data_IF_638935007505
#
_entry.id   IF_638935007505
#
_cell.length_a   1.000
_cell.length_b   1.000
_cell.length_c   1.000
_cell.angle_alpha   90.00
_cell.angle_beta   90.00
_cell.angle_gamma   90.00
#
_symmetry.space_group_name_H-M   'P 1'
#
loop_
_entity.id
_entity.type
_entity.pdbx_description
1 polymer ?
#
# COMPACT_ATOMS: atom_id res chain seq x y z
N UNK A 1 23.60 8.10 -1.10
CA UNK A 1 22.49 7.36 -0.47
C UNK A 1 23.34 6.03 0.50
N UNK A 2 23.15 6.43 2.18
CA UNK A 2 24.08 5.34 2.51
C UNK A 2 23.64 3.95 2.26
N UNK A 3 24.30 2.62 1.99
CA UNK A 3 24.16 1.44 1.92
C UNK A 3 22.91 0.98 3.48
N UNK A 4 22.65 0.36 3.41
CA UNK A 4 21.21 -0.19 4.47
C UNK A 4 22.05 -1.23 5.14
N UNK A 5 22.57 -0.51 6.71
CA UNK A 5 22.92 -1.45 7.48
C UNK A 5 21.41 -1.99 8.31
N UNK A 6 22.02 -3.06 9.28
CA UNK A 6 20.79 -3.55 9.97
C UNK A 6 21.75 -4.54 10.96
N UNK A 7 21.70 -4.67 11.79
CA UNK A 7 22.10 -5.58 12.93
C UNK A 7 21.56 -7.11 12.83
N UNK A 8 20.20 -7.48 12.00
CA UNK A 8 19.80 -8.75 12.54
C UNK A 8 18.92 -8.83 10.95
N UNK A 9 18.78 -9.72 10.48
CA UNK A 9 17.80 -9.97 9.32
C UNK A 9 16.37 -9.43 9.28
N UNK A 10 15.90 -9.83 10.61
CA UNK A 10 14.46 -9.34 10.40
C UNK A 10 14.84 -7.82 10.48
N UNK A 11 15.24 -6.83 10.68
CA UNK A 11 15.46 -5.50 10.88
C UNK A 11 16.02 -5.19 9.18
N UNK A 12 16.64 -5.88 8.76
CA UNK A 12 17.03 -5.63 7.21
C UNK A 12 16.16 -5.62 6.46
N UNK A 13 15.23 -6.53 6.05
CA UNK A 13 13.91 -7.10 5.36
C UNK A 13 12.93 -5.71 5.75
N UNK A 14 12.56 -4.79 7.12
CA UNK A 14 11.79 -4.14 7.47
C UNK A 14 12.56 -3.38 6.81
N UNK A 15 13.76 -2.66 6.84
CA UNK A 15 14.27 -1.75 6.34
C UNK A 15 14.10 -1.43 4.65
N UNK A 16 14.43 -2.73 3.75
CA UNK A 16 14.38 -3.08 2.77
C UNK A 16 12.65 -2.69 2.32
N UNK A 17 11.78 -3.14 2.97
CA UNK A 17 10.29 -3.31 3.14
C UNK A 17 10.15 -1.73 2.87
N UNK A 18 10.32 -0.68 4.20
CA UNK A 18 10.56 0.86 4.02
C UNK A 18 11.06 1.82 2.99
N UNK A 19 12.50 1.48 2.70
CA UNK A 19 12.80 2.19 1.88
C UNK A 19 12.37 2.17 0.36
N UNK A 20 11.61 0.90 0.21
CA UNK A 20 11.08 0.54 -1.25
C UNK A 20 9.95 1.20 -1.70
N UNK A 21 8.87 1.18 0.21
CA UNK A 21 7.75 1.86 -0.02
C UNK A 21 7.61 3.59 -0.14
N UNK A 22 8.80 3.88 0.13
CA UNK A 22 8.88 5.63 0.15
C UNK A 22 9.77 5.70 -0.97
N UNK A 23 10.89 4.95 -1.71
CA UNK A 23 10.97 4.98 -3.02
C UNK A 23 9.83 4.92 -4.40
N UNK A 24 8.77 4.05 -3.99
CA UNK A 24 7.31 4.10 -4.52
C UNK A 24 6.68 5.18 -3.97
N UNK A 25 7.28 6.89 -3.49
CA UNK A 25 6.42 7.34 -3.23
C UNK A 25 4.98 7.24 -1.82
N UNK A 26 5.47 6.18 -0.91
CA UNK A 26 4.57 5.71 0.52
C UNK A 26 5.59 6.30 1.55
N UNK A 27 5.55 7.62 1.98
CA UNK A 27 6.13 8.44 2.95
C UNK A 27 5.65 8.43 4.01
N UNK A 28 4.20 8.56 4.27
CA UNK A 28 3.70 8.40 5.56
C UNK A 28 3.18 6.99 6.39
N UNK A 29 3.63 6.66 7.22
CA UNK A 29 3.49 5.74 8.20
C UNK A 29 2.40 5.88 9.28
N UNK A 30 0.65 4.87 9.53
CA UNK A 30 0.15 5.42 10.60
C UNK A 30 0.77 3.86 11.04
N UNK A 31 1.39 3.94 12.09
CA UNK A 31 2.09 3.52 13.30
C UNK A 31 0.78 2.71 14.84
N UNK A 32 0.50 1.48 14.54
CA UNK A 32 -0.46 1.50 16.06
C UNK A 32 0.41 0.01 16.62
N UNK A 33 1.06 0.75 17.43
CA UNK A 33 2.37 -0.29 18.44
C UNK A 33 2.18 -1.51 19.09
N UNK A 34 3.19 -2.21 18.87
CA UNK A 34 2.99 -3.64 19.18
C UNK A 34 4.43 -4.33 19.01
N UNK A 35 4.77 -5.28 19.93
CA UNK A 35 5.62 -6.09 19.96
C UNK A 35 6.26 -6.78 18.83
N UNK A 36 5.21 -7.68 18.16
CA UNK A 36 5.52 -8.14 16.48
C UNK A 36 5.76 -7.35 15.39
N UNK A 37 5.48 -6.06 15.19
CA UNK A 37 5.86 -4.92 14.57
C UNK A 37 7.03 -4.19 15.02
N UNK A 38 7.72 -4.18 16.00
CA UNK A 38 9.19 -3.82 16.07
C UNK A 38 9.78 -3.72 14.71
N UNK A 39 10.36 -4.24 14.13
CA UNK A 39 11.47 -4.36 13.04
C UNK A 39 11.03 -3.07 12.29
N UNK A 40 9.41 -3.07 11.62
CA UNK A 40 8.79 -2.09 10.96
C UNK A 40 8.68 -0.78 11.64
N UNK A 41 8.63 -0.91 12.82
CA UNK A 41 8.01 0.58 13.40
C UNK A 41 9.78 0.96 13.34
N UNK A 42 10.30 0.51 13.78
CA UNK A 42 12.12 0.98 14.05
C UNK A 42 12.29 1.47 12.63
N UNK A 43 12.66 0.29 11.53
CA UNK A 43 12.34 0.89 10.36
C UNK A 43 11.98 1.82 9.66
N UNK A 44 10.82 2.64 9.93
CA UNK A 44 10.11 3.77 9.62
C UNK A 44 10.84 4.88 10.37
N UNK A 45 10.76 4.58 12.23
CA UNK A 45 11.55 5.81 12.49
C UNK A 45 12.61 6.05 12.35
N UNK A 46 13.58 5.25 11.56
CA UNK A 46 15.31 5.51 11.48
C UNK A 46 15.24 5.80 10.01
N UNK A 47 14.28 5.73 9.15
CA UNK A 47 13.84 6.20 7.72
C UNK A 47 13.78 7.14 7.73
N UNK A 48 14.65 8.31 6.86
CA UNK A 48 15.10 9.97 7.27
C UNK A 48 14.11 10.46 5.93
N UNK A 49 13.50 10.27 4.94
CA UNK A 49 12.11 10.48 4.37
C UNK A 49 10.66 9.96 4.92
N UNK A 50 10.90 8.94 5.81
CA UNK A 50 9.23 8.18 6.41
C UNK A 50 9.02 9.42 7.67
N UNK A 51 8.18 9.21 7.33
CA UNK A 51 6.85 10.49 8.24
C UNK A 51 6.16 9.42 9.30
N UNK A 52 6.57 9.03 10.27
CA UNK A 52 5.83 8.46 11.29
C UNK A 52 4.30 9.02 12.09
N UNK A 53 3.35 8.63 12.31
CA UNK A 53 2.23 8.92 12.97
C UNK A 53 1.56 7.82 14.05
N UNK A 54 1.76 8.04 14.92
CA UNK A 54 1.38 6.97 16.36
C UNK A 54 -0.09 7.13 16.39
N UNK A 55 -0.43 6.24 16.81
CA UNK A 55 -2.01 5.81 16.92
C UNK A 55 -2.55 4.61 17.23
N UNK A 56 -2.95 4.52 18.90
CA UNK A 56 -2.63 3.47 19.95
C UNK A 56 -4.53 2.51 20.13
N UNK A 57 -5.25 3.13 19.07
CA UNK A 57 -6.80 2.75 18.19
C UNK A 57 -6.64 2.39 16.81
N UNK A 58 -6.33 0.96 16.85
CA UNK A 58 -5.91 0.64 15.17
C UNK A 58 -7.44 0.90 14.44
N UNK A 59 -8.37 1.00 14.82
CA UNK A 59 -9.44 1.17 14.03
C UNK A 59 -8.95 2.74 13.64
N UNK A 60 -9.17 3.63 14.81
CA UNK A 60 -8.80 4.97 14.32
C UNK A 60 -7.59 5.21 13.45
N UNK A 61 -6.54 4.62 13.67
CA UNK A 61 -5.64 4.55 12.69
C UNK A 61 -5.68 4.72 11.24
N UNK A 62 -6.83 3.24 11.46
CA UNK A 62 -6.71 3.02 9.92
C UNK A 62 -7.50 4.13 9.14
N UNK A 63 -8.50 4.71 9.96
CA UNK A 63 -9.24 5.80 9.21
C UNK A 63 -8.61 6.89 9.01
N UNK A 64 -7.79 7.42 10.10
CA UNK A 64 -7.01 8.37 9.76
C UNK A 64 -6.13 8.22 8.88
N UNK A 65 -5.71 6.78 8.51
CA UNK A 65 -5.25 6.53 7.26
C UNK A 65 -5.88 6.87 5.97
N UNK A 66 -6.85 6.13 5.94
CA UNK A 66 -8.04 6.91 4.35
C UNK A 66 -8.21 8.06 4.59
N UNK A 67 -8.16 8.84 5.46
CA UNK A 67 -8.49 10.05 5.46
C UNK A 67 -7.20 11.09 4.67
N UNK A 68 -6.03 10.46 5.13
CA UNK A 68 -4.39 11.04 4.61
C UNK A 68 -4.84 10.90 3.39
N UNK A 69 -4.91 9.40 2.90
CA UNK A 69 -4.24 9.14 1.19
C UNK A 69 -5.97 10.01 0.96
N UNK A 70 -6.90 10.04 1.01
CA UNK A 70 -7.89 10.15 0.47
C UNK A 70 -7.42 11.94 -0.30
N UNK A 71 -7.11 12.56 0.79
CA UNK A 71 -6.65 14.09 1.11
C UNK A 71 -5.47 14.37 -0.12
N UNK A 72 -4.68 13.41 0.05
CA UNK A 72 -3.02 13.67 -0.95
C UNK A 72 -3.16 12.85 -2.19
N UNK A 73 -4.13 11.99 -2.48
CA UNK A 73 -4.43 11.36 -3.79
C UNK A 73 -3.33 10.10 -3.76
N UNK A 74 -2.64 9.75 -2.69
CA UNK A 74 -1.65 9.08 -3.04
C UNK A 74 -1.69 7.94 -1.76
N UNK A 75 -0.70 6.56 -1.77
CA UNK A 75 -0.88 5.61 -1.14
C UNK A 75 -0.68 5.99 0.14
N UNK A 76 -1.13 5.46 1.59
CA UNK A 76 -0.85 5.60 2.80
C UNK A 76 -0.26 4.48 3.71
N UNK A 77 0.79 4.02 4.32
CA UNK A 77 1.19 2.93 5.11
C UNK A 77 0.38 2.80 6.33
N UNK A 78 -0.31 1.27 6.61
CA UNK A 78 -0.73 1.38 8.46
C UNK A 78 -0.46 -0.01 8.54
N UNK A 79 0.87 0.53 10.12
CA UNK A 79 1.10 -1.02 10.58
C UNK A 79 1.21 -1.02 11.54
N UNK A 80 0.57 -2.60 11.97
CA UNK A 80 0.33 -3.15 13.40
C UNK A 80 0.34 -4.12 13.84
N UNK A 81 0.98 -4.75 14.89
CA UNK A 81 1.05 -5.84 15.70
C UNK A 81 -0.08 -7.04 14.66
N UNK A 82 0.84 -8.15 15.60
CA UNK A 82 -0.27 -9.61 15.28
C UNK A 82 -1.43 -9.35 15.97
N UNK A 83 -2.54 -10.47 15.73
CA UNK A 83 -3.57 -10.91 16.69
C UNK A 83 -4.44 -9.76 16.17
N UNK A 84 -5.62 -9.44 17.20
CA UNK A 84 -6.76 -8.57 17.13
C UNK A 84 -6.30 -7.45 16.42
N UNK A 85 -5.10 -6.76 16.52
CA UNK A 85 -4.95 -5.60 16.49
C UNK A 85 -5.45 -5.45 14.74
N UNK A 86 -4.71 -6.54 14.02
CA UNK A 86 -5.26 -6.45 12.24
C UNK A 86 -6.33 -6.45 11.88
N UNK A 87 -7.31 -6.91 12.72
CA UNK A 87 -8.93 -7.06 12.76
C UNK A 87 -9.60 -5.91 12.49
N UNK A 88 -9.30 -4.82 13.32
CA UNK A 88 -9.33 -3.63 13.81
C UNK A 88 -9.45 -2.32 12.52
N UNK A 89 -8.66 -2.85 11.46
CA UNK A 89 -8.18 -2.05 10.54
C UNK A 89 -9.52 -2.55 9.37
N UNK A 90 -10.34 -3.76 9.79
CA UNK A 90 -10.97 -4.21 8.38
C UNK A 90 -12.19 -3.18 8.76
N UNK A 91 -13.15 -2.32 9.07
CA UNK A 91 -13.73 -1.36 8.89
C UNK A 91 -12.95 -0.36 7.85
N UNK A 92 -12.21 0.55 7.63
CA UNK A 92 -11.42 1.24 7.02
C UNK A 92 -10.85 0.39 5.84
N UNK A 93 -10.79 -0.58 5.66
CA UNK A 93 -9.95 -1.39 4.60
C UNK A 93 -11.29 -1.76 3.45
N UNK A 94 -12.77 -2.08 4.37
CA UNK A 94 -13.66 -1.83 3.75
C UNK A 94 -13.97 -0.46 2.60
N UNK A 95 -13.91 0.21 3.48
CA UNK A 95 -14.32 1.55 2.99
C UNK A 95 -13.60 2.51 2.08
N UNK A 96 -12.15 2.03 2.19
CA UNK A 96 -10.88 2.29 1.41
C UNK A 96 -11.14 1.14 -0.18
N UNK A 97 -11.59 -0.10 0.06
CA UNK A 97 -12.09 -0.72 -1.40
C UNK A 97 -13.24 0.09 -1.99
N UNK A 98 -13.85 0.73 -1.25
CA UNK A 98 -15.76 0.75 -2.01
C UNK A 98 -15.26 2.07 -2.35
N UNK A 99 -14.49 3.11 -1.95
CA UNK A 99 -14.07 4.76 -2.61
C UNK A 99 -13.20 4.54 -2.86
N UNK A 100 -12.03 3.33 -2.90
CA UNK A 100 -11.15 3.20 -4.62
C UNK A 100 -9.63 4.49 -3.82
N UNK A 101 -9.98 4.18 -2.35
CA UNK A 101 -8.59 5.15 -2.09
C UNK A 101 -7.27 3.78 -1.61
N UNK A 102 -6.32 4.03 -2.20
CA UNK A 102 -5.15 3.57 -2.31
C UNK A 102 -4.36 3.56 -0.75
N UNK A 103 -4.29 1.94 -0.04
CA UNK A 103 -3.71 1.85 1.56
C UNK A 103 -2.97 0.66 1.04
N UNK A 104 -1.63 0.90 2.03
CA UNK A 104 -0.59 -0.37 2.28
C UNK A 104 -0.84 -0.88 3.62
N UNK A 105 -1.38 -1.87 4.08
CA UNK A 105 -1.74 -2.46 4.97
C UNK A 105 -0.85 -3.50 5.40
N UNK A 106 0.39 -2.94 6.22
CA UNK A 106 1.28 -3.71 6.94
C UNK A 106 1.22 -4.21 8.30
N UNK A 107 0.62 -5.85 8.19
CA UNK A 107 0.65 -6.48 9.62
C UNK A 107 1.96 -7.15 10.16
N UNK A 108 2.61 -7.40 11.35
CA UNK A 108 3.35 -8.20 11.52
C UNK A 108 2.73 -9.31 12.01
N UNK A 109 3.32 -10.33 11.56
CA UNK A 109 2.70 -12.27 12.38
C UNK A 109 3.96 -12.52 13.24
N UNK A 110 3.34 -13.98 13.44
CA UNK A 110 3.82 -15.08 14.32
C UNK A 110 5.05 -15.74 12.88
N UNK A 111 6.06 -16.52 13.32
CA UNK A 111 6.29 -17.15 12.66
C UNK A 111 5.62 -18.97 12.47
N UNK A 112 5.83 -19.67 11.21
CA UNK A 112 4.78 -20.45 11.16
C UNK A 112 4.75 -21.63 12.11
N UNK A 113 5.96 -22.04 12.65
CA UNK A 113 5.81 -22.85 13.65
C UNK A 113 5.16 -22.50 15.33
N UNK A 114 4.65 -21.23 15.22
CA UNK A 114 3.81 -20.56 16.77
C UNK A 114 2.36 -20.21 15.98
N UNK A 115 1.88 -20.57 14.44
CA UNK A 115 0.94 -20.78 14.16
C UNK A 115 -0.13 -21.60 14.58
N UNK A 116 -1.36 -21.64 15.03
CA UNK A 116 -2.47 -22.99 15.22
C UNK A 116 -1.54 -23.31 16.94
N UNK A 117 -1.01 -22.83 17.80
CA UNK A 117 -0.56 -23.52 18.65
C UNK A 117 -0.76 -22.99 20.27
N UNK A 118 -1.76 -22.06 20.08
CA UNK A 118 -2.49 -21.50 21.21
C UNK A 118 -1.42 -20.37 21.84
N UNK A 119 -0.28 -19.61 20.70
CA UNK A 119 0.47 -18.93 20.88
C UNK A 119 -0.23 -17.37 20.71
N UNK A 120 0.08 -16.77 22.28
CA UNK A 120 -0.71 -15.17 22.35
C UNK A 120 -0.57 -14.39 21.68
N UNK A 121 -1.15 -13.86 21.26
CA UNK A 121 -1.65 -12.27 20.19
C UNK A 121 -1.80 -12.90 18.46
N UNK A 122 -1.77 -14.16 18.60
CA UNK A 122 -1.76 -15.19 16.63
C UNK A 122 -3.61 -15.66 16.42
N UNK A 123 -3.62 -14.98 15.70
CA UNK A 123 -4.95 -15.55 14.90
C UNK A 123 -4.43 -15.62 13.46
N UNK A 124 -5.46 -16.44 12.67
CA UNK A 124 -5.22 -16.47 11.05
C UNK A 124 -5.69 -15.17 10.51
N UNK A 125 -4.30 -14.34 9.76
CA UNK A 125 -4.08 -13.45 8.80
C UNK A 125 -3.96 -13.50 7.51
N UNK A 126 -3.95 -15.00 6.94
CA UNK A 126 -4.01 -15.36 5.66
C UNK A 126 -5.53 -14.56 5.16
N UNK A 127 -5.12 -13.85 3.93
CA UNK A 127 -6.51 -13.27 3.44
C UNK A 127 -7.42 -12.59 4.51
N UNK A 128 -7.36 -12.30 5.54
CA UNK A 128 -7.72 -11.48 6.69
C UNK A 128 -8.83 -10.45 5.98
N UNK A 129 -8.73 -9.80 5.04
CA UNK A 129 -9.28 -8.48 4.40
C UNK A 129 -10.33 -9.29 3.22
N UNK A 130 -10.37 -10.47 2.50
CA UNK A 130 -10.49 -11.36 1.57
C UNK A 130 -10.62 -10.29 0.70
N UNK A 131 -12.00 -10.20 -0.36
CA UNK A 131 -12.38 -9.72 -1.36
C UNK A 131 -11.98 -7.96 -1.39
N UNK A 132 -11.71 -7.56 -0.09
CA UNK A 132 -11.41 -6.39 -0.34
C UNK A 132 -10.13 -5.30 -0.40
N UNK A 133 -9.25 -6.40 0.11
CA UNK A 133 -7.13 -6.22 -0.94
C UNK A 133 -7.47 -6.60 -2.28
N UNK A 134 -7.19 -5.31 -3.14
CA UNK A 134 -6.70 -5.71 -4.21
C UNK A 134 -5.64 -6.61 -4.61
N UNK A 135 -4.85 -7.10 -3.43
CA UNK A 135 -3.54 -8.13 -3.38
C UNK A 135 -3.08 -8.23 -1.75
N UNK A 136 -3.36 -9.36 -1.86
CA UNK A 136 -2.54 -10.36 -0.73
C UNK A 136 -1.33 -11.03 -0.65
N UNK A 137 -0.08 -10.44 -0.02
CA UNK A 137 0.82 -11.66 -0.20
C UNK A 137 1.36 -11.58 1.26
N UNK A 138 1.51 -13.13 1.39
CA UNK A 138 2.40 -13.18 3.17
C UNK A 138 3.46 -13.76 2.61
N UNK A 139 4.30 -12.45 3.19
CA UNK A 139 5.90 -12.59 3.48
C UNK A 139 6.80 -14.27 4.05
N UNK A 140 7.53 -14.99 3.68
CA UNK A 140 8.36 -15.87 4.05
C UNK A 140 8.50 -14.85 5.86
N UNK A 141 9.31 -15.68 6.74
CA UNK A 141 9.95 -15.14 7.68
C UNK A 141 11.42 -14.89 7.04
N UNK A 142 12.09 -13.69 7.85
CA UNK A 142 13.40 -13.06 7.07
C UNK A 142 14.65 -14.21 6.91
N UNK A 143 14.87 -14.54 5.68
CA UNK A 143 16.06 -16.02 6.13
C UNK A 143 16.76 -15.57 4.71
N UNK A 144 18.09 -15.37 4.69
CA UNK A 144 19.40 -15.22 3.50
C UNK A 144 19.29 -15.91 2.67
N UNK A 145 18.61 -17.42 2.74
CA UNK A 145 18.58 -18.00 1.41
C UNK A 145 17.58 -17.42 0.65
N UNK A 146 16.74 -16.47 0.64
CA UNK A 146 15.38 -15.86 0.21
C UNK A 146 16.15 -14.28 -0.34
N UNK A 147 16.14 -14.49 -2.31
CA UNK A 147 16.84 -13.43 -2.65
C UNK A 147 15.91 -12.17 -2.13
N UNK A 148 16.82 -10.63 -1.89
CA UNK A 148 16.00 -9.32 -1.67
C UNK A 148 15.51 -8.96 -2.66
N UNK A 149 15.76 -9.38 -3.69
CA UNK A 149 14.60 -9.07 -4.80
C UNK A 149 13.62 -9.77 -4.63
N UNK A 150 13.48 -10.09 -4.33
CA UNK A 150 11.46 -10.83 -3.74
C UNK A 150 10.73 -9.63 -2.61
N UNK A 151 11.83 -8.77 -1.46
CA UNK A 151 10.88 -7.65 -0.69
C UNK A 151 11.41 -6.89 -1.78
N UNK A 152 11.95 -6.46 -2.50
CA UNK A 152 11.63 -5.49 -3.30
C UNK A 152 10.30 -5.44 -4.56
N UNK A 153 10.23 -6.48 -5.65
CA UNK A 153 9.70 -7.08 -6.33
C UNK A 153 8.26 -7.05 -5.69
N UNK A 154 8.05 -7.56 -4.82
CA UNK A 154 7.11 -7.95 -3.85
C UNK A 154 6.32 -6.15 -3.21
N UNK A 155 6.94 -5.74 -2.73
CA UNK A 155 6.51 -3.73 -2.04
C UNK A 155 6.09 -3.18 -3.43
N UNK A 156 7.09 -3.63 -4.61
CA UNK A 156 6.87 -2.65 -5.86
C UNK A 156 4.94 -3.25 -6.42
N UNK A 157 4.96 -4.54 -6.37
CA UNK A 157 3.83 -4.77 -6.79
C UNK A 157 3.00 -4.81 -5.80
N UNK A 158 2.80 -4.62 -4.86
CA UNK A 158 1.91 -3.92 -3.85
C UNK A 158 1.36 -2.31 -4.08
N UNK A 159 2.35 -1.69 -4.30
CA UNK A 159 2.48 -0.03 -4.36
C UNK A 159 1.87 -0.15 -5.73
N UNK A 160 1.83 -0.87 -7.15
CA UNK A 160 1.29 -1.24 -7.78
C UNK A 160 -0.19 -1.48 -8.31
N UNK A 161 -0.32 -1.88 -7.30
CA UNK A 161 -1.83 -3.22 -7.54
C UNK A 161 -2.59 -1.86 -6.28
N UNK A 162 -1.84 -1.20 -5.49
CA UNK A 162 -3.00 -0.19 -5.04
C UNK A 162 -3.46 1.12 -5.72
N UNK A 163 -2.42 1.42 -6.18
CA UNK A 163 -2.75 2.52 -7.30
C UNK A 163 -3.36 2.25 -8.62
N UNK A 164 -3.36 1.20 -9.21
CA UNK A 164 -4.00 0.51 -10.14
C UNK A 164 -5.70 0.52 -10.15
N UNK A 165 -6.08 0.63 -11.59
CA UNK A 165 -7.13 0.56 -11.50
C UNK A 165 -8.22 -0.72 -11.28
N UNK A 166 -8.92 -1.16 -10.32
CA UNK A 166 -9.61 -0.54 -9.16
C UNK A 166 -8.68 -0.09 -7.99
N UNK A 167 -8.41 1.32 -7.84
CA UNK A 167 -7.42 1.43 -6.70
C UNK A 167 -7.61 1.37 -5.69
N UNK A 168 -7.17 0.49 -4.70
CA UNK A 168 -8.02 0.14 -2.75
C UNK A 168 -7.04 -0.47 -2.19
N UNK A 169 -7.18 -1.08 -1.00
CA UNK A 169 -5.70 -1.09 0.25
C UNK A 169 -5.40 -2.76 -0.52
N UNK A 170 -3.99 -2.81 -0.50
CA UNK A 170 -3.27 -3.88 -0.57
C UNK A 170 -3.07 -4.29 1.19
N UNK A 171 -2.73 -5.59 0.95
CA UNK A 171 -2.67 -6.24 2.76
C UNK A 171 -0.89 -7.30 2.39
N UNK A 172 0.18 -6.50 3.04
CA UNK A 172 1.51 -7.53 3.31
C UNK A 172 1.76 -7.77 4.71
N UNK A 173 1.37 -9.15 4.83
CA UNK A 173 1.59 -9.60 5.86
C UNK A 173 3.05 -10.46 6.37
N UNK A 174 3.76 -9.43 7.51
CA UNK A 174 5.31 -9.95 7.43
C UNK A 174 5.58 -10.74 8.80
N UNK A 175 5.72 -11.82 8.63
CA UNK A 175 5.88 -13.02 9.87
C UNK A 175 7.42 -12.83 10.09
N UNK A 176 7.64 -12.60 11.50
CA UNK A 176 8.92 -12.41 12.18
C UNK A 176 9.18 -13.37 13.25
N UNK A 177 10.32 -14.20 13.45
CA UNK A 177 10.61 -15.22 13.87
C UNK A 177 11.53 -14.04 15.30
N UNK A 178 11.55 -14.30 16.25
CA UNK A 178 12.94 -13.65 17.32
C UNK A 178 14.13 -13.85 16.86
N UNK A 179 14.95 -12.57 17.45
CA UNK A 179 14.68 -11.56 17.88
C UNK A 179 14.20 -10.39 17.04
N UNK A 180 13.20 -10.02 17.79
CA UNK A 180 12.55 -8.33 17.36
C UNK A 180 12.93 -7.44 17.31
N UNK A 181 13.40 -6.99 18.58
CA UNK A 181 14.53 -5.73 18.63
C UNK A 181 15.77 -5.72 17.97
N UNK A 182 16.47 -4.42 16.97
CA UNK A 182 18.04 -4.45 16.77
C UNK A 182 18.86 -5.27 17.79
N UNK A 183 18.90 -6.36 18.14
CA UNK A 183 20.30 -6.85 18.78
C UNK A 183 21.63 -7.14 18.10
N UNK A 184 22.97 -6.92 18.23
CA UNK A 184 23.84 -7.05 17.68
C UNK A 184 23.73 -8.59 17.66
N UNK A 185 23.76 -9.12 16.39
CA UNK A 185 24.25 -10.51 16.16
C UNK A 185 25.37 -10.92 15.65
N UNK A 186 26.21 -9.68 15.00
CA UNK A 186 27.60 -9.65 14.33
C UNK A 186 27.19 -10.36 13.16
N UNK A 187 25.86 -10.56 12.83
CA UNK A 187 26.28 -10.61 11.15
C UNK A 187 26.42 -9.62 10.14
N UNK A 188 27.18 -10.15 8.99
CA UNK A 188 26.90 -9.36 7.88
C UNK A 188 26.26 -9.72 6.84
N UNK A 189 25.62 -7.91 6.14
CA UNK A 189 24.80 -8.78 5.10
C UNK A 189 25.26 -8.04 3.44
N UNK A 190 26.15 -7.98 3.57
CA UNK A 190 27.19 -7.50 2.44
C UNK A 190 27.14 -8.51 1.34
N UNK A 191 27.45 -9.53 1.57
CA UNK A 191 27.29 -10.60 0.72
C UNK A 191 25.88 -10.88 0.27
N UNK A 192 24.98 -10.65 1.11
CA UNK A 192 23.25 -11.02 0.80
C UNK A 192 23.08 -9.53 0.02
N UNK A 193 23.20 -8.44 0.16
CA UNK A 193 22.89 -7.75 -0.45
C UNK A 193 23.66 -7.94 -2.16
N UNK A 194 24.72 -8.50 -2.60
CA UNK A 194 25.34 -8.00 -3.82
C UNK A 194 24.68 -8.47 -4.71
N UNK A 195 23.16 -8.43 -5.10
CA UNK A 195 22.59 -8.31 -6.29
C UNK A 195 21.52 -7.18 -6.47
N UNK A 196 21.49 -6.37 -5.41
CA UNK A 196 20.68 -5.28 -5.88
C UNK A 196 21.75 -3.71 -5.60
N UNK A 197 22.90 -3.99 -5.84
CA UNK A 197 24.20 -2.90 -5.70
C UNK A 197 23.74 -1.27 -6.32
N UNK A 198 23.03 -2.01 -7.95
CA UNK A 198 22.57 -1.10 -8.85
C UNK A 198 20.93 -0.17 -8.23
N UNK A 199 20.21 -1.11 -7.15
CA UNK A 199 19.24 -0.54 -6.70
C UNK A 199 19.89 0.60 -5.45
N UNK A 200 20.47 0.17 -4.76
CA UNK A 200 21.36 1.10 -3.89
C UNK A 200 21.95 2.21 -4.11
N UNK A 201 22.15 2.13 -5.23
CA UNK A 201 22.80 4.01 -5.99
C UNK A 201 21.80 4.67 -6.70
N UNK A 202 20.33 3.95 -6.96
CA UNK A 202 19.85 5.10 -7.86
C UNK A 202 19.12 5.65 -7.25
N UNK A 203 18.56 5.14 -6.00
CA UNK A 203 17.57 5.93 -5.34
C UNK A 203 15.75 5.78 -6.12
N UNK A 204 15.67 5.03 -6.87
CA UNK A 204 14.20 4.64 -7.87
C UNK A 204 14.05 3.33 -7.11
N UNK A 205 12.47 3.15 -7.52
CA UNK A 205 12.14 1.59 -6.70
C UNK A 205 12.61 0.76 -7.77
N UNK A 206 12.67 -0.33 -7.56
CA UNK A 206 13.48 -1.66 -7.54
C UNK A 206 12.65 -1.81 -9.25
N UNK A 207 11.34 -2.23 -9.27
CA UNK A 207 10.89 -3.11 -10.55
C UNK A 207 10.16 -1.39 -11.10
N UNK A 208 9.32 -1.23 -12.28
CA UNK A 208 8.89 -0.31 -12.67
C UNK A 208 7.96 -1.14 -13.51
N UNK A 209 6.20 -0.99 -12.95
CA UNK A 209 5.61 -1.70 -13.40
C UNK A 209 4.39 -0.67 -14.49
N UNK A 210 4.73 -0.79 -15.91
CA UNK A 210 3.93 -0.08 -16.71
C UNK A 210 2.96 0.09 -16.20
N UNK A 211 1.90 1.37 -16.43
CA UNK A 211 0.69 1.78 -16.15
C UNK A 211 0.37 1.27 -17.57
N UNK A 212 -0.76 0.74 -17.75
CA UNK A 212 -1.75 0.27 -18.81
C UNK A 212 -2.66 1.79 -18.86
N UNK A 213 -2.65 2.94 -20.13
CA UNK A 213 -3.58 3.53 -20.35
C UNK A 213 -4.80 3.42 -20.95
N UNK A 214 -5.99 3.17 -20.28
CA UNK A 214 -7.23 3.01 -21.20
C UNK A 214 -7.32 4.64 -22.00
N UNK A 215 -7.20 4.11 -23.26
CA UNK A 215 -7.29 5.26 -24.46
C UNK A 215 -8.68 4.77 -25.17
N UNK A 216 -9.54 5.42 -25.59
CA UNK A 216 -10.92 5.39 -26.19
C UNK A 216 -10.20 5.39 -27.91
N UNK A 217 -10.67 4.63 -28.44
CA UNK A 217 -10.01 4.60 -29.54
C UNK A 217 -10.88 5.51 -30.92
N UNK A 218 -10.24 5.93 -31.67
CA UNK A 218 -10.96 7.00 -32.73
C UNK A 218 -12.42 6.98 -33.38
N UNK A 219 -12.24 5.32 -33.67
CA UNK A 219 -14.02 5.00 -33.44
C UNK A 219 -14.99 5.15 -32.60
N UNK A 220 -15.05 4.56 -31.27
CA UNK A 220 -15.66 4.37 -30.62
C UNK A 220 -16.00 6.41 -29.69
N UNK A 221 -14.99 6.85 -30.12
CA UNK A 221 -14.98 8.36 -29.71
C UNK A 221 -15.56 9.06 -30.84
N UNK A 222 -16.02 8.76 -32.36
CA UNK A 222 -16.89 9.24 -33.42
C UNK A 222 -18.03 8.11 -33.14
N UNK A 223 -18.23 7.45 -32.45
CA UNK A 223 -19.56 6.56 -31.95
C UNK A 223 -20.06 7.63 -31.16
N UNK A 224 -19.40 7.78 -29.76
CA UNK A 224 -19.92 8.38 -28.87
C UNK A 224 -20.38 9.94 -29.12
N UNK A 225 -19.67 10.56 -30.02
CA UNK A 225 -19.73 12.20 -30.63
C UNK A 225 -21.32 11.92 -31.27
N UNK A 226 -21.57 11.26 -32.00
CA UNK A 226 -22.49 10.86 -33.04
C UNK A 226 -23.92 10.98 -32.35
N UNK A 227 -23.99 9.76 -31.24
CA UNK A 227 -24.59 9.21 -30.50
C UNK A 227 -24.95 10.51 -29.76
N UNK A 228 -24.12 11.09 -29.11
CA UNK A 228 -24.29 12.48 -28.43
C UNK A 228 -24.95 13.68 -29.09
N UNK A 229 -24.52 13.98 -29.91
CA UNK A 229 -24.82 15.19 -31.03
C UNK A 229 -26.51 14.74 -31.39
N UNK A 230 -26.70 13.48 -31.66
CA UNK A 230 -28.22 12.66 -32.23
C UNK A 230 -29.32 12.50 -31.18
N UNK A 231 -28.64 12.75 -29.91
CA UNK A 231 -29.81 12.88 -28.37
C UNK A 231 -29.91 14.83 -28.82
N UNK A 232 -31.86 14.63 -28.74
CA UNK A 232 -32.25 15.54 -28.19
C UNK A 232 -32.55 16.32 -26.76
N UNK A 233 -32.36 15.23 -25.97
CA UNK A 233 -32.46 15.31 -24.25
C UNK A 233 -31.69 14.73 -23.59
N UNK A 234 -30.59 15.31 -23.27
CA UNK A 234 -29.95 14.36 -22.43
C UNK A 234 -29.64 15.01 -21.17
N UNK A 235 -29.17 13.96 -20.48
CA UNK A 235 -28.79 14.64 -18.75
C UNK A 235 -27.51 13.88 -18.49
N UNK A 236 -26.66 14.89 -17.80
CA UNK A 236 -25.32 14.22 -17.35
C UNK A 236 -25.47 13.54 -15.79
N UNK A 237 -25.21 12.76 -15.31
CA UNK A 237 -25.39 12.07 -13.71
C UNK A 237 -23.60 12.36 -13.40
N UNK A 238 -23.28 12.83 -12.31
CA UNK A 238 -22.34 13.53 -12.20
C UNK A 238 -22.03 12.64 -10.63
N UNK A 239 -21.46 11.70 -10.36
CA UNK A 239 -21.17 10.84 -8.91
C UNK A 239 -19.75 11.58 -8.53
N UNK A 240 -19.40 11.34 -7.45
CA UNK A 240 -17.59 11.10 -6.46
C UNK A 240 -16.57 11.84 -8.13
N UNK A 241 -15.94 12.39 -7.80
CA UNK A 241 -14.85 12.78 -8.84
C UNK A 241 -13.87 13.63 -8.59
N UNK A 242 -12.77 13.59 -9.17
CA UNK A 242 -11.71 14.44 -8.88
C UNK A 242 -11.71 15.84 -9.91
N UNK A 243 -11.38 16.79 -9.05
CA UNK A 243 -11.40 17.83 -9.51
C UNK A 243 -11.26 18.34 -11.06
N UNK A 244 -10.30 18.07 -11.50
CA UNK A 244 -9.86 17.76 -12.83
C UNK A 244 -11.11 16.86 -14.25
N UNK A 245 -11.06 16.45 -13.36
CA UNK A 245 -12.49 15.57 -14.22
C UNK A 245 -13.79 16.29 -14.25
N UNK A 246 -14.13 16.29 -12.75
CA UNK A 246 -15.40 18.02 -13.11
C UNK A 246 -15.76 18.62 -13.96
N UNK A 247 -14.10 19.57 -14.14
CA UNK A 247 -13.81 20.73 -15.14
C UNK A 247 -14.51 20.20 -16.38
N UNK A 248 -13.51 18.91 -16.77
CA UNK A 248 -14.07 18.25 -18.34
C UNK A 248 -15.44 18.04 -18.42
N UNK A 249 -15.95 17.47 -17.07
CA UNK A 249 -17.72 17.08 -17.39
C UNK A 249 -18.40 18.43 -17.71
N UNK A 250 -18.00 19.36 -16.80
CA UNK A 250 -18.91 20.92 -16.78
C UNK A 250 -18.59 21.55 -18.80
N UNK A 251 -17.18 21.08 -18.91
CA UNK A 251 -16.77 21.73 -20.26
C UNK A 251 -18.27 21.14 -21.09
N UNK A 252 -18.30 19.45 -21.17
CA UNK A 252 -18.76 18.72 -21.98
C UNK A 252 -20.36 18.75 -21.86
N UNK A 253 -20.87 19.16 -20.56
CA UNK A 253 -22.46 19.77 -20.44
C UNK A 253 -22.58 20.98 -20.80
N UNK A 254 -21.97 21.92 -20.70
CA UNK A 254 -21.89 23.18 -21.71
C UNK A 254 -21.77 23.01 -23.29
N UNK A 255 -21.21 22.20 -23.93
CA UNK A 255 -21.12 21.89 -25.20
C UNK A 255 -22.34 21.24 -25.09
N UNK A 256 -22.87 20.49 -25.15
CA UNK A 256 -23.85 20.03 -24.97
C UNK A 256 -25.38 20.84 -25.00
N UNK A 257 -25.35 21.91 -24.12
CA UNK A 257 -26.45 22.11 -23.73
C UNK A 257 -27.39 21.42 -22.42
N UNK A 258 -26.66 20.44 -21.68
CA UNK A 258 -27.41 18.98 -20.73
C UNK A 258 -27.22 19.75 -19.13
N UNK A 259 -28.81 19.67 -18.57
CA UNK A 259 -28.26 19.89 -17.35
C UNK A 259 -27.05 18.58 -16.72
N UNK A 260 -26.97 19.10 -15.55
CA UNK A 260 -25.60 18.06 -15.14
C UNK A 260 -26.19 17.79 -13.45
N UNK A 261 -26.56 16.87 -13.11
CA UNK A 261 -27.25 16.55 -11.82
C UNK A 261 -26.07 15.51 -10.75
N UNK A 262 -25.72 16.61 -10.09
CA UNK A 262 -24.35 16.33 -9.21
C UNK A 262 -24.77 16.11 -8.16
N UNK A 263 -24.43 14.25 -7.72
CA UNK A 263 -24.35 14.34 -5.94
C UNK A 263 -23.66 15.10 -5.41
N UNK A 264 -23.78 14.78 -4.12
CA UNK A 264 -23.52 15.78 -2.95
C UNK A 264 -22.09 14.81 -2.40
#
# INVERSE_FOLDING_TARGET
>A
MSAIAAKTINELWAKLIVEELVRCGVDRFILSPGSRCTPLTLAVAEHPRAKPFLHYDERGAAFFALGQARALGSPVALVCTSGTATANYLPAVVEAAQSLVPLIVLTADRPPELLDTGANQTIDQNHLYGRYARWYHAFPCPDRSIAPEVVLTAVDHAVHRAKSMPQGPVHLNCAYREPLAPIESGEDFESYLSGIETWQSRGRPYTTCARAEHAITPEDSRFMADLLRSAQRGVIVAGQMDAAVADEVLTLGQALGWPILADV
#
